data_IF_180283767946
#
_entry.id   IF_180283767946
#
_cell.length_a   1.000
_cell.length_b   1.000
_cell.length_c   1.000
_cell.angle_alpha   90.00
_cell.angle_beta   90.00
_cell.angle_gamma   90.00
#
_symmetry.space_group_name_H-M   'P 1'
#
loop_
_entity.id
_entity.type
_entity.pdbx_description
1 polymer ?
#
# COMPACT_ATOMS: atom_id res chain seq x y z
N UNK A 1 9.89 -30.34 11.20
CA UNK A 1 8.84 -29.08 11.21
C UNK A 1 7.61 -29.58 10.57
N UNK A 2 6.67 -29.77 11.24
CA UNK A 2 5.48 -30.34 10.83
C UNK A 2 4.88 -30.37 9.62
N UNK A 3 4.22 -31.30 8.97
CA UNK A 3 3.69 -31.18 7.13
C UNK A 3 1.99 -30.15 7.61
N UNK A 4 1.70 -30.18 8.53
CA UNK A 4 0.41 -29.89 9.00
C UNK A 4 0.00 -28.55 8.60
N UNK A 5 -1.44 -28.31 7.77
CA UNK A 5 -1.85 -27.17 7.32
C UNK A 5 -2.29 -26.77 8.69
N UNK A 6 -2.55 -25.40 8.93
CA UNK A 6 -2.87 -24.76 9.80
C UNK A 6 -4.17 -23.28 9.28
N UNK A 7 -5.20 -23.10 10.16
CA UNK A 7 -5.75 -22.30 9.33
C UNK A 7 -7.00 -21.79 10.58
N UNK A 8 -7.08 -20.48 9.95
CA UNK A 8 -7.88 -19.43 11.30
C UNK A 8 -8.77 -18.79 10.28
N UNK A 9 -9.98 -18.91 11.41
CA UNK A 9 -11.19 -18.07 10.76
C UNK A 9 -11.20 -17.12 11.67
N UNK A 10 -12.05 -15.65 11.33
CA UNK A 10 -12.37 -14.76 12.23
C UNK A 10 -13.47 -14.44 11.60
N UNK A 11 -14.90 -14.28 12.54
CA UNK A 11 -15.91 -13.81 12.42
C UNK A 11 -16.58 -12.20 12.71
N UNK A 12 -16.90 -11.54 12.63
CA UNK A 12 -17.10 -10.11 13.41
C UNK A 12 -18.64 -9.65 12.81
N UNK A 13 -19.78 -9.77 13.35
CA UNK A 13 -21.08 -8.98 13.22
C UNK A 13 -21.30 -7.84 13.84
N UNK A 14 -22.36 -6.63 13.43
CA UNK A 14 -22.35 -5.51 14.12
C UNK A 14 -23.88 -5.31 14.49
N UNK A 15 -24.05 -5.56 15.87
CA UNK A 15 -25.74 -5.81 16.04
C UNK A 15 -26.05 -4.48 16.50
N UNK A 16 -25.73 -3.23 16.80
CA UNK A 16 -26.03 -2.16 16.99
C UNK A 16 -25.39 -1.46 16.57
N UNK A 17 -25.95 0.43 16.58
CA UNK A 17 -25.12 1.36 16.28
C UNK A 17 -25.10 1.41 14.96
N UNK A 18 -24.36 2.66 14.50
CA UNK A 18 -24.64 2.83 12.88
C UNK A 18 -24.29 1.83 12.01
N UNK A 19 -23.44 1.30 12.41
CA UNK A 19 -22.40 -0.11 11.37
C UNK A 19 -24.04 -1.30 11.32
N UNK A 20 -25.01 -1.18 12.34
CA UNK A 20 -25.93 -2.52 12.16
C UNK A 20 -26.10 -3.23 10.90
N UNK A 21 -25.77 -4.63 10.77
CA UNK A 21 -25.77 -5.12 9.93
C UNK A 21 -24.67 -5.77 8.87
N UNK A 22 -23.72 -4.90 9.79
CA UNK A 22 -22.26 -4.85 8.86
C UNK A 22 -21.66 -6.65 8.93
N UNK A 23 -21.06 -7.22 8.34
CA UNK A 23 -20.54 -8.32 8.72
C UNK A 23 -19.24 -8.58 7.80
N UNK A 24 -18.54 -9.05 8.55
CA UNK A 24 -16.97 -9.24 8.26
C UNK A 24 -16.37 -10.90 8.66
N UNK A 25 -16.01 -11.32 7.92
CA UNK A 25 -15.28 -12.69 7.82
C UNK A 25 -14.04 -12.42 7.17
N UNK A 26 -12.89 -13.09 7.56
CA UNK A 26 -11.65 -13.49 7.62
C UNK A 26 -11.39 -15.16 7.26
N UNK A 27 -10.32 -15.67 6.54
CA UNK A 27 -10.08 -16.73 6.62
C UNK A 27 -8.52 -16.82 5.80
N UNK A 28 -7.87 -17.52 6.83
CA UNK A 28 -6.36 -17.93 6.59
C UNK A 28 -6.00 -19.15 6.49
N UNK A 29 -5.46 -20.07 5.47
CA UNK A 29 -4.74 -21.23 5.37
C UNK A 29 -3.44 -21.34 5.75
N UNK A 30 -2.46 -21.77 6.23
CA UNK A 30 -1.26 -22.25 5.40
C UNK A 30 -0.33 -23.12 5.45
N UNK A 31 0.26 -23.45 4.74
CA UNK A 31 0.97 -24.64 4.24
C UNK A 31 2.72 -24.43 4.27
N UNK A 32 2.92 -25.20 5.44
CA UNK A 32 4.58 -24.76 5.13
C UNK A 32 5.32 -26.07 4.06
N UNK A 33 6.23 -25.82 3.55
CA UNK A 33 7.27 -26.84 2.47
C UNK A 33 8.20 -26.03 2.52
N UNK A 34 9.23 -27.55 1.65
CA UNK A 34 10.34 -27.26 1.68
C UNK A 34 10.39 -26.53 0.56
N UNK A 35 11.66 -25.74 0.07
CA UNK A 35 11.98 -24.52 -1.18
C UNK A 35 13.14 -24.53 -1.27
N UNK A 36 13.89 -25.73 -2.09
CA UNK A 36 15.23 -24.94 -2.40
C UNK A 36 16.24 -24.79 -1.05
N UNK A 37 16.04 -25.92 -0.15
CA UNK A 37 16.88 -25.68 1.03
C UNK A 37 16.13 -25.11 2.12
N UNK A 38 15.01 -24.21 2.30
CA UNK A 38 14.37 -23.49 3.00
C UNK A 38 13.32 -23.76 3.24
N UNK A 39 13.35 -24.64 4.85
CA UNK A 39 12.14 -25.81 5.31
C UNK A 39 11.04 -24.63 6.04
N UNK A 40 11.68 -23.17 6.04
CA UNK A 40 10.39 -22.51 6.42
C UNK A 40 9.67 -21.65 5.60
N UNK A 41 9.44 -22.13 4.41
CA UNK A 41 9.12 -21.75 3.24
C UNK A 41 7.55 -22.26 3.13
N UNK A 42 6.13 -21.68 2.95
CA UNK A 42 4.98 -22.28 2.91
C UNK A 42 4.12 -21.24 1.90
N UNK A 43 3.34 -21.69 1.88
CA UNK A 43 2.06 -21.05 0.98
C UNK A 43 0.98 -20.71 1.90
N UNK A 44 0.51 -19.40 1.62
CA UNK A 44 -0.36 -18.82 2.46
C UNK A 44 -1.83 -18.99 1.51
N UNK A 45 -3.14 -19.22 1.80
CA UNK A 45 -4.30 -18.61 1.17
C UNK A 45 -5.51 -17.73 2.41
N UNK A 46 -5.41 -16.82 1.59
CA UNK A 46 -6.43 -15.81 2.39
C UNK A 46 -7.60 -15.46 1.81
N UNK A 47 -8.97 -15.22 2.36
CA UNK A 47 -10.14 -15.36 2.22
C UNK A 47 -10.50 -14.19 2.95
N UNK A 48 -11.35 -12.90 2.27
CA UNK A 48 -12.27 -12.13 3.13
C UNK A 48 -13.26 -11.71 1.97
N UNK A 49 -14.53 -11.85 3.36
CA UNK A 49 -15.64 -11.49 2.81
C UNK A 49 -16.43 -10.22 3.49
N UNK A 50 -16.67 -9.51 3.40
CA UNK A 50 -17.41 -8.04 4.25
C UNK A 50 -18.45 -7.91 3.32
N UNK A 51 -19.78 -7.38 4.06
CA UNK A 51 -20.75 -6.22 3.61
C UNK A 51 -20.32 -5.39 4.63
N UNK A 52 -20.51 -4.17 3.97
CA UNK A 52 -19.38 -3.05 4.74
C UNK A 52 -20.72 -2.20 4.58
N UNK A 53 -21.34 -1.62 5.51
CA UNK A 53 -22.36 0.34 5.43
C UNK A 53 -21.25 1.04 5.13
N UNK A 54 -21.83 1.83 3.95
CA UNK A 54 -21.37 3.53 3.68
C UNK A 54 -21.12 3.82 4.95
N UNK A 55 -20.02 5.15 4.72
CA UNK A 55 -18.95 6.04 5.98
C UNK A 55 -20.30 6.78 6.13
N UNK A 56 -20.29 7.11 6.91
CA UNK A 56 -20.95 8.30 7.45
C UNK A 56 -20.98 9.45 6.58
N UNK A 57 -19.97 10.31 6.25
CA UNK A 57 -19.84 11.19 5.43
C UNK A 57 -20.03 10.85 3.82
N UNK A 58 -20.20 10.00 3.27
CA UNK A 58 -20.48 8.84 2.18
C UNK A 58 -22.05 9.26 2.35
N UNK A 59 -22.99 9.20 3.01
CA UNK A 59 -24.15 9.26 3.19
C UNK A 59 -24.73 10.47 3.40
N UNK A 60 -24.22 11.55 4.22
CA UNK A 60 -24.57 12.85 4.49
C UNK A 60 -23.73 13.87 5.24
N UNK A 61 -23.34 14.98 4.15
CA UNK A 61 -22.73 15.74 4.53
C UNK A 61 -23.29 16.99 4.24
N UNK A 62 -23.05 18.13 4.82
CA UNK A 62 -23.24 19.29 4.56
C UNK A 62 -22.34 20.09 4.91
N UNK A 63 -22.16 21.26 4.52
CA UNK A 63 -20.87 22.69 4.09
C UNK A 63 -21.71 23.65 3.74
N UNK A 64 -21.14 25.13 3.94
CA UNK A 64 -21.39 26.16 3.24
C UNK A 64 -20.71 25.78 1.64
N UNK A 65 -19.98 24.68 1.00
CA UNK A 65 -20.05 24.90 -0.37
C UNK A 65 -20.13 23.23 -1.15
N UNK A 66 -21.04 22.20 -0.41
CA UNK A 66 -21.27 21.32 -0.70
C UNK A 66 -22.22 20.82 0.55
N UNK A 67 -23.22 19.84 -0.27
CA UNK A 67 -24.20 18.99 0.59
C UNK A 67 -24.68 17.85 -0.42
N UNK A 68 -25.18 16.63 0.65
CA UNK A 68 -25.05 15.52 -0.06
C UNK A 68 -26.34 15.08 0.75
N UNK A 69 -27.49 14.25 0.68
CA UNK A 69 -27.86 13.12 1.47
C UNK A 69 -28.22 11.71 0.54
N UNK A 70 -27.17 10.70 0.77
CA UNK A 70 -27.67 9.70 0.06
C UNK A 70 -28.16 8.13 0.38
N UNK A 71 -28.77 7.28 -0.13
CA UNK A 71 -29.19 6.50 0.47
C UNK A 71 -28.63 5.27 -0.33
N UNK A 72 -27.54 4.90 0.01
CA UNK A 72 -26.32 4.01 -0.22
C UNK A 72 -26.67 2.50 -0.14
N UNK A 73 -26.57 1.71 -0.54
CA UNK A 73 -27.08 -0.15 -0.53
C UNK A 73 -25.12 -0.30 0.47
N UNK A 74 -25.28 -1.35 1.06
CA UNK A 74 -24.07 -1.67 1.93
C UNK A 74 -23.03 -2.36 0.05
N UNK A 75 -21.57 -1.81 0.25
CA UNK A 75 -20.70 -2.57 -0.31
C UNK A 75 -20.40 -3.83 0.11
N UNK A 76 -20.30 -5.01 -0.97
CA UNK A 76 -20.11 -6.24 -1.13
C UNK A 76 -18.73 -6.25 -1.60
N UNK A 77 -17.65 -6.92 -0.59
CA UNK A 77 -16.37 -7.36 -1.44
C UNK A 77 -15.84 -8.78 -0.71
N UNK A 78 -15.48 -9.28 -1.93
CA UNK A 78 -15.05 -10.53 -1.65
C UNK A 78 -13.54 -10.18 -1.88
N UNK A 79 -12.29 -10.58 -0.81
CA UNK A 79 -10.74 -10.90 -1.34
C UNK A 79 -10.52 -12.46 -1.65
N UNK A 80 -9.84 -12.88 -2.54
CA UNK A 80 -9.24 -14.13 -2.62
C UNK A 80 -7.92 -14.11 -3.09
N UNK A 81 -6.67 -14.38 -1.86
CA UNK A 81 -5.42 -14.58 -2.71
C UNK A 81 -4.84 -15.65 -1.93
N UNK A 82 -3.47 -15.65 -2.87
CA UNK A 82 -2.60 -16.32 -2.59
C UNK A 82 -1.26 -16.15 -2.24
N UNK A 83 -0.25 -16.54 -1.52
CA UNK A 83 0.99 -15.77 -1.84
C UNK A 83 1.95 -16.75 -1.19
N UNK A 84 3.39 -17.51 -1.91
CA UNK A 84 3.70 -17.77 -1.31
C UNK A 84 5.39 -16.84 -0.47
N UNK A 85 5.60 -17.98 0.49
CA UNK A 85 6.55 -16.93 0.90
C UNK A 85 7.63 -17.77 1.69
N UNK A 86 8.93 -17.63 1.18
CA UNK A 86 10.56 -18.18 1.47
C UNK A 86 11.36 -17.38 2.52
N UNK A 87 11.40 -17.18 4.10
CA UNK A 87 12.39 -16.95 4.79
C UNK A 87 13.44 -16.71 4.12
N UNK A 88 14.13 -18.18 3.88
CA UNK A 88 15.78 -18.45 3.69
C UNK A 88 15.87 -17.54 2.88
N UNK A 89 15.34 -17.75 1.86
CA UNK A 89 15.24 -17.00 0.63
C UNK A 89 15.14 -15.79 0.42
N UNK A 90 15.01 -14.97 1.36
CA UNK A 90 14.13 -13.38 1.40
C UNK A 90 13.03 -13.20 -0.03
N UNK A 91 12.05 -14.32 -0.06
CA UNK A 91 11.37 -14.06 -1.54
C UNK A 91 9.88 -14.26 -0.76
N UNK A 92 9.11 -13.05 -1.53
CA UNK A 92 7.31 -13.37 -1.61
C UNK A 92 6.83 -12.94 -2.70
N UNK A 93 6.23 -13.81 -2.99
CA UNK A 93 5.00 -13.44 -4.38
C UNK A 93 4.28 -13.88 -4.14
N UNK A 94 2.67 -13.59 -4.42
CA UNK A 94 1.34 -13.71 -5.03
C UNK A 94 0.67 -13.13 -5.78
N UNK A 95 -0.72 -13.52 -5.96
CA UNK A 95 -1.39 -12.49 -6.50
C UNK A 95 -3.24 -12.77 -5.63
N UNK A 96 -3.84 -11.62 -5.52
CA UNK A 96 -5.07 -11.07 -5.20
C UNK A 96 -6.16 -10.97 -6.48
N UNK A 97 -7.05 -11.33 -5.85
CA UNK A 97 -8.40 -11.34 -6.99
C UNK A 97 -9.95 -10.45 -6.05
N UNK A 98 -10.14 -9.17 -5.96
CA UNK A 98 -11.18 -8.36 -5.26
C UNK A 98 -12.61 -8.12 -6.50
N UNK A 99 -13.50 -8.82 -6.14
CA UNK A 99 -14.61 -8.36 -6.52
C UNK A 99 -15.67 -7.68 -5.75
N UNK A 100 -16.07 -6.63 -5.97
CA UNK A 100 -16.42 -5.47 -5.41
C UNK A 100 -17.84 -4.97 -6.07
N UNK A 101 -18.74 -5.32 -5.42
CA UNK A 101 -20.35 -4.99 -5.32
C UNK A 101 -20.89 -3.43 -4.67
N UNK A 102 -21.51 -2.85 -5.63
CA UNK A 102 -21.90 -1.65 -4.86
C UNK A 102 -21.10 -0.26 -4.55
N UNK A 103 -19.69 -0.53 -5.27
CA UNK A 103 -18.45 0.31 -4.57
C UNK A 103 -18.72 1.62 -4.72
N UNK A 104 -18.42 2.27 -3.71
CA UNK A 104 -18.59 3.50 -3.26
C UNK A 104 -17.41 4.49 -3.86
N UNK A 105 -17.35 5.51 -4.23
CA UNK A 105 -16.56 5.93 -4.73
C UNK A 105 -16.82 7.73 -5.21
N UNK A 106 -15.81 8.57 -5.10
CA UNK A 106 -16.20 10.05 -5.32
C UNK A 106 -16.02 10.44 -6.90
N UNK A 107 -16.93 10.66 -7.36
CA UNK A 107 -16.84 11.06 -8.57
C UNK A 107 -16.24 12.49 -9.18
N UNK A 108 -16.15 12.40 -10.55
CA UNK A 108 -15.57 13.30 -10.94
C UNK A 108 -15.84 15.11 -10.41
N UNK A 109 -17.21 15.45 -10.14
CA UNK A 109 -17.83 16.64 -9.36
C UNK A 109 -17.34 16.56 -7.52
N UNK A 110 -16.14 15.39 -7.32
CA UNK A 110 -16.14 15.62 -5.90
C UNK A 110 -17.15 15.06 -4.88
N UNK A 111 -18.23 14.58 -5.64
CA UNK A 111 -19.44 14.00 -4.80
C UNK A 111 -19.59 12.50 -4.55
N UNK A 112 -19.74 11.64 -3.78
CA UNK A 112 -20.16 10.53 -3.57
C UNK A 112 -21.35 9.75 -4.72
N UNK A 113 -21.17 8.86 -5.36
CA UNK A 113 -21.43 7.63 -6.10
C UNK A 113 -21.63 6.28 -5.78
N UNK A 114 -22.40 5.84 -6.07
CA UNK A 114 -22.00 4.24 -6.19
C UNK A 114 -22.46 3.63 -7.49
N UNK A 115 -21.64 2.53 -7.68
CA UNK A 115 -20.99 1.73 -8.70
C UNK A 115 -22.31 0.72 -9.39
N UNK A 116 -22.86 0.69 -10.40
CA UNK A 116 -24.11 -0.05 -10.62
C UNK A 116 -23.30 -1.87 -11.05
N UNK A 117 -22.21 -1.32 -11.56
CA UNK A 117 -21.88 -2.48 -11.61
C UNK A 117 -21.08 -3.07 -11.14
N UNK A 118 -20.30 -4.59 -10.82
CA UNK A 118 -18.96 -5.48 -10.02
C UNK A 118 -17.68 -4.71 -10.63
N UNK A 119 -17.44 -4.42 -9.83
CA UNK A 119 -15.93 -4.03 -9.96
C UNK A 119 -14.91 -5.25 -9.65
N UNK A 120 -14.05 -5.60 -10.53
CA UNK A 120 -12.89 -6.63 -10.52
C UNK A 120 -11.74 -6.22 -9.95
N UNK A 121 -10.99 -5.98 -9.38
CA UNK A 121 -10.08 -5.81 -8.94
C UNK A 121 -8.19 -7.32 -8.98
N UNK A 122 -7.93 -7.45 -10.04
CA UNK A 122 -6.63 -8.06 -9.76
C UNK A 122 -5.23 -8.31 -9.54
N UNK A 123 -4.38 -8.46 -9.06
CA UNK A 123 -3.48 -7.51 -8.54
C UNK A 123 -2.43 -8.87 -8.50
N UNK A 124 -1.07 -8.89 -9.00
CA UNK A 124 -0.03 -9.69 -8.81
C UNK A 124 0.98 -8.99 -8.02
N UNK A 125 2.20 -9.26 -7.41
CA UNK A 125 3.48 -9.03 -6.77
C UNK A 125 4.94 -9.85 -6.13
N UNK A 126 5.79 -9.50 -6.43
CA UNK A 126 6.51 -9.77 -6.46
C UNK A 126 7.63 -9.16 -5.47
N UNK A 127 7.93 -9.69 -4.27
CA UNK A 127 8.97 -8.84 -3.38
C UNK A 127 10.47 -10.08 -3.38
N UNK A 128 11.22 -9.11 -3.10
CA UNK A 128 12.63 -10.10 -3.38
C UNK A 128 13.95 -9.06 -2.57
N UNK A 129 14.85 -9.60 -1.70
CA UNK A 129 15.83 -8.96 -1.43
C UNK A 129 17.19 -10.02 -1.83
N UNK A 130 17.94 -9.01 -2.21
CA UNK A 130 19.33 -9.82 -2.34
C UNK A 130 19.98 -9.35 -2.16
N UNK A 131 20.86 -9.94 -1.35
CA UNK A 131 22.09 -9.77 -0.40
C UNK A 131 23.22 -10.41 -0.84
N UNK A 132 24.42 -9.51 -0.93
CA UNK A 132 25.97 -10.03 -1.71
C UNK A 132 26.77 -9.04 -0.52
N UNK A 133 27.11 -9.80 0.85
CA UNK A 133 28.55 -9.14 1.62
C UNK A 133 27.48 -7.68 2.39
N UNK A 134 27.90 -6.74 2.46
CA UNK A 134 27.77 -5.57 2.48
C UNK A 134 26.27 -4.57 1.70
N UNK A 135 26.07 -5.57 0.86
CA UNK A 135 25.28 -4.84 -0.63
C UNK A 135 24.18 -5.24 -0.42
N UNK A 136 23.09 -4.84 0.06
CA UNK A 136 21.64 -5.29 -0.06
C UNK A 136 20.87 -4.54 -0.87
N UNK A 137 19.78 -5.47 -1.96
CA UNK A 137 18.91 -4.69 -2.84
C UNK A 137 17.21 -5.20 -2.34
N UNK A 138 16.00 -4.72 -1.66
CA UNK A 138 15.20 -5.05 -1.86
C UNK A 138 14.45 -4.14 -2.86
N UNK A 139 13.66 -5.19 -3.35
CA UNK A 139 13.02 -4.82 -4.67
C UNK A 139 11.62 -5.46 -4.38
N UNK A 140 10.28 -4.79 -4.66
CA UNK A 140 9.31 -4.93 -4.66
C UNK A 140 8.36 -4.59 -6.18
N UNK A 141 8.02 -5.52 -6.64
CA UNK A 141 7.18 -4.87 -7.50
C UNK A 141 5.73 -5.42 -7.46
N UNK A 142 5.05 -4.53 -7.99
CA UNK A 142 3.30 -4.79 -8.07
C UNK A 142 2.55 -4.55 -9.23
N UNK A 143 1.91 -5.34 -10.11
CA UNK A 143 1.36 -5.37 -11.43
C UNK A 143 -0.35 -4.97 -11.00
N UNK A 144 -0.85 -4.95 -11.56
CA UNK A 144 -2.31 -4.93 -10.89
C UNK A 144 -3.74 -4.40 -12.27
N UNK A 145 -4.15 -4.51 -12.16
CA UNK A 145 -5.72 -4.44 -13.42
C UNK A 145 -6.86 -4.28 -12.64
N UNK A 146 -7.87 -3.02 -12.97
CA UNK A 146 -9.23 -3.22 -12.42
C UNK A 146 -9.95 -3.50 -13.98
N UNK A 147 -11.12 -3.81 -13.91
CA UNK A 147 -12.04 -4.00 -14.79
C UNK A 147 -13.18 -3.22 -15.13
N UNK A 148 -13.17 -2.23 -14.24
CA UNK A 148 -14.32 -0.85 -14.16
C UNK A 148 -13.05 0.31 -14.12
N UNK A 149 -12.23 0.89 -15.02
CA UNK A 149 -11.31 2.24 -14.68
C UNK A 149 -12.09 3.03 -14.62
N UNK A 150 -13.69 3.26 -14.84
CA UNK A 150 -14.47 4.51 -15.08
C UNK A 150 -14.39 4.54 -13.03
N UNK A 151 -14.49 4.06 -12.63
CA UNK A 151 -14.62 3.74 -11.16
C UNK A 151 -13.62 3.96 -9.81
N UNK A 152 -12.55 3.26 -10.33
CA UNK A 152 -11.18 3.32 -9.97
C UNK A 152 -9.78 3.29 -10.86
N UNK A 153 -9.01 4.03 -10.72
CA UNK A 153 -7.62 4.49 -11.33
C UNK A 153 -6.50 4.22 -10.51
N UNK A 154 -5.90 3.00 -11.06
CA UNK A 154 -4.58 2.42 -10.43
C UNK A 154 -3.62 2.42 -11.43
N UNK A 155 -2.56 2.33 -11.05
CA UNK A 155 -1.44 2.43 -11.89
C UNK A 155 -1.27 0.81 -12.25
N UNK A 156 -0.96 0.28 -13.17
CA UNK A 156 -0.96 -0.90 -14.13
C UNK A 156 0.34 -1.67 -13.05
N UNK A 157 1.70 -0.73 -13.28
CA UNK A 157 2.49 -0.96 -12.25
C UNK A 157 3.47 -0.07 -11.78
N UNK A 158 3.97 -0.66 -10.01
CA UNK A 158 4.43 -0.47 -9.37
C UNK A 158 5.91 -1.16 -8.81
N UNK A 159 6.72 -0.30 -8.77
CA UNK A 159 8.02 -0.50 -8.63
C UNK A 159 8.51 -0.24 -7.39
N UNK A 160 9.51 -0.26 -6.41
CA UNK A 160 10.01 -0.10 -5.34
C UNK A 160 11.28 -0.75 -4.99
N UNK A 161 12.77 0.12 -5.38
CA UNK A 161 13.78 -0.57 -5.61
C UNK A 161 14.39 0.25 -4.45
N UNK A 162 14.79 -0.76 -3.58
CA UNK A 162 15.71 0.03 -2.06
C UNK A 162 17.10 -0.68 -1.96
N UNK A 163 18.46 -0.29 -2.26
CA UNK A 163 19.70 -0.75 -2.74
C UNK A 163 20.19 0.10 -1.18
N UNK A 164 21.29 -0.45 -0.63
CA UNK A 164 21.76 -0.20 0.26
C UNK A 164 23.13 -0.68 1.09
N UNK A 165 23.98 0.44 1.81
CA UNK A 165 25.04 -1.05 1.98
C UNK A 165 25.67 -0.84 3.40
N UNK A 166 25.10 -1.43 4.10
CA UNK A 166 25.37 -1.74 5.56
C UNK A 166 27.15 -2.32 6.00
N UNK A 167 27.68 -1.36 6.90
CA UNK A 167 28.90 -1.88 7.62
C UNK A 167 28.95 -1.33 8.54
N UNK A 168 30.32 -1.41 9.44
CA UNK A 168 30.40 -1.54 11.11
C UNK A 168 31.34 -0.22 11.39
N UNK A 169 31.37 0.88 11.34
CA UNK A 169 32.48 2.01 11.88
C UNK A 169 32.98 2.13 13.37
N UNK A 170 33.84 2.03 13.12
CA UNK A 170 34.97 2.11 14.59
C UNK A 170 34.03 0.64 15.28
N UNK A 171 33.77 -0.46 14.79
CA UNK A 171 33.89 -1.74 15.22
C UNK A 171 32.29 -1.52 16.33
N UNK A 172 31.73 -0.08 16.59
CA UNK A 172 30.47 0.32 17.54
C UNK A 172 29.35 0.70 16.62
N UNK A 173 29.69 1.29 15.68
CA UNK A 173 28.53 2.09 14.65
C UNK A 173 27.93 1.30 13.39
N UNK A 174 27.03 0.62 13.85
CA UNK A 174 26.14 0.36 12.46
C UNK A 174 25.92 1.05 11.75
N UNK A 175 25.97 1.04 10.49
CA UNK A 175 25.63 2.02 9.98
C UNK A 175 24.96 1.66 8.38
N UNK A 176 23.93 1.46 8.08
CA UNK A 176 23.50 1.62 6.69
C UNK A 176 22.68 2.80 5.78
N UNK A 177 24.02 2.94 4.83
CA UNK A 177 23.24 3.98 3.59
C UNK A 177 22.77 3.50 2.39
N UNK A 178 21.87 4.26 1.96
CA UNK A 178 20.91 3.68 0.95
C UNK A 178 19.78 4.61 0.32
N UNK A 179 19.58 4.23 -0.83
CA UNK A 179 18.20 4.88 -1.61
C UNK A 179 17.12 4.30 -1.87
N UNK A 180 15.85 5.09 -1.19
CA UNK A 180 14.55 4.20 -1.51
C UNK A 180 14.10 5.11 -2.98
N UNK A 181 13.83 4.22 -3.94
CA UNK A 181 13.49 4.33 -5.07
C UNK A 181 11.63 3.91 -5.27
N UNK A 182 10.50 4.32 -5.61
CA UNK A 182 9.56 4.49 -5.91
C UNK A 182 9.08 4.76 -7.23
N UNK A 183 8.46 4.15 -7.87
CA UNK A 183 7.85 4.65 -9.51
C UNK A 183 6.98 4.28 -9.55
N UNK A 184 5.99 4.18 -10.37
CA UNK A 184 4.33 4.04 -10.77
C UNK A 184 4.52 4.57 -12.23
N UNK A 185 3.65 3.19 -13.03
CA UNK A 185 3.60 3.67 -14.43
C UNK A 185 2.50 4.88 -14.58
N UNK A 186 2.20 5.58 -15.94
CA UNK A 186 1.19 6.71 -15.80
C UNK A 186 -0.42 5.92 -15.38
N UNK A 187 -0.92 7.03 -14.87
CA UNK A 187 -2.39 6.64 -14.56
C UNK A 187 -2.74 7.80 -13.87
N UNK A 188 -4.45 8.01 -13.86
CA UNK A 188 -5.30 9.09 -13.92
C UNK A 188 -5.29 9.08 -11.70
N UNK A 189 -4.20 9.54 -11.73
CA UNK A 189 -4.44 9.91 -10.19
C UNK A 189 -5.32 10.76 -9.26
N UNK A 190 -6.50 10.11 -8.04
CA UNK A 190 -7.18 11.47 -7.60
C UNK A 190 -6.67 12.32 -7.93
N UNK A 191 -7.82 13.23 -7.76
CA UNK A 191 -7.89 14.76 -7.47
C UNK A 191 -8.04 15.00 -6.03
N UNK A 192 -7.62 15.77 -5.00
CA UNK A 192 -7.60 15.78 -3.67
C UNK A 192 -8.90 17.27 -4.16
N UNK A 193 -10.41 17.14 -2.83
CA UNK A 193 -11.18 18.46 -3.36
C UNK A 193 -11.03 18.85 -1.65
N UNK A 194 -10.62 20.47 -1.96
CA UNK A 194 -9.96 21.07 -0.09
C UNK A 194 -11.62 20.99 0.23
N UNK A 195 -12.72 21.54 -0.01
CA UNK A 195 -13.74 21.93 0.07
C UNK A 195 -14.62 20.55 1.49
N UNK A 196 -14.28 19.58 1.15
CA UNK A 196 -14.69 18.10 1.60
C UNK A 196 -13.87 17.33 2.38
N UNK A 197 -12.54 17.48 1.73
CA UNK A 197 -10.75 16.89 2.18
C UNK A 197 -11.34 15.40 1.66
N UNK A 198 -12.46 15.22 0.89
CA UNK A 198 -12.11 13.89 -0.42
C UNK A 198 -10.79 13.72 -1.55
N UNK A 199 -10.70 12.76 -1.97
CA UNK A 199 -10.12 12.49 -2.88
C UNK A 199 -11.35 11.82 -3.94
N UNK A 200 -11.34 12.53 -5.27
CA UNK A 200 -11.77 12.00 -6.38
C UNK A 200 -11.60 11.63 -7.45
N UNK A 201 -12.40 11.41 -8.90
CA UNK A 201 -11.63 10.84 -9.97
C UNK A 201 -11.63 12.18 -10.25
N UNK A 202 -10.44 12.08 -11.29
CA UNK A 202 -10.13 13.34 -12.49
C UNK A 202 -9.36 12.13 -14.08
N UNK A 203 -10.55 13.52 -15.10
CA UNK A 203 -9.53 12.72 -16.08
C UNK A 203 -8.85 13.61 -16.97
N UNK A 204 -8.14 14.46 -16.24
CA UNK A 204 -7.93 15.78 -16.50
C UNK A 204 -6.15 15.41 -17.05
N UNK A 205 -5.21 15.06 -16.65
CA UNK A 205 -3.94 14.76 -16.81
C UNK A 205 -3.03 13.36 -15.78
N UNK A 206 -2.58 12.35 -16.41
CA UNK A 206 -1.83 11.26 -15.91
C UNK A 206 -0.47 11.59 -14.94
N UNK A 207 -0.33 11.08 -13.83
CA UNK A 207 0.21 11.37 -12.75
C UNK A 207 1.60 10.17 -12.82
N UNK A 208 2.29 10.28 -12.84
CA UNK A 208 3.63 8.64 -12.50
C UNK A 208 4.50 9.06 -13.83
N UNK A 209 5.08 8.08 -13.80
CA UNK A 209 6.20 7.98 -14.69
C UNK A 209 7.80 8.56 -14.48
N UNK A 210 7.74 8.62 -13.31
CA UNK A 210 9.25 9.56 -12.34
C UNK A 210 9.33 9.04 -11.01
N UNK A 211 10.70 8.57 -11.23
CA UNK A 211 11.12 8.10 -10.10
C UNK A 211 10.93 8.91 -8.44
N UNK A 212 10.62 8.71 -7.38
CA UNK A 212 10.37 9.12 -6.34
C UNK A 212 11.87 8.61 -5.81
N UNK A 213 13.05 9.05 -5.03
CA UNK A 213 14.12 8.58 -4.57
C UNK A 213 14.20 9.52 -3.32
N UNK A 214 14.67 9.18 -2.19
CA UNK A 214 15.22 8.87 -0.91
C UNK A 214 16.41 8.64 -0.74
N UNK A 215 17.28 9.47 0.07
CA UNK A 215 18.43 8.89 0.32
C UNK A 215 18.11 8.88 1.59
N UNK A 216 19.00 7.72 2.35
CA UNK A 216 18.91 7.71 3.98
C UNK A 216 20.42 7.28 4.32
N UNK A 217 20.46 7.30 5.71
CA UNK A 217 21.03 6.39 6.56
C UNK A 217 20.61 6.53 7.63
N UNK A 218 21.41 5.35 8.53
CA UNK A 218 20.54 4.92 9.30
C UNK A 218 22.02 4.57 10.66
N UNK A 219 22.11 5.00 11.39
CA UNK A 219 23.05 4.93 12.14
C UNK A 219 22.51 4.28 13.77
N UNK A 220 23.01 3.33 13.99
CA UNK A 220 22.49 2.20 15.54
C UNK A 220 23.99 2.31 16.40
N UNK A 221 24.14 2.71 17.34
CA UNK A 221 24.87 3.18 18.18
C UNK A 221 24.63 2.63 20.20
N UNK A 222 24.58 1.21 20.28
CA UNK A 222 23.88 0.65 21.57
C UNK A 222 22.68 0.91 21.51
N UNK A 223 22.17 1.71 22.23
CA UNK A 223 20.54 1.90 22.34
C UNK A 223 20.04 2.92 21.50
N UNK A 224 20.62 3.74 21.27
CA UNK A 224 20.51 4.85 19.76
C UNK A 224 20.60 4.70 18.83
N UNK A 225 19.77 5.26 18.09
CA UNK A 225 19.75 5.29 16.72
C UNK A 225 19.50 6.76 16.24
N UNK A 226 20.08 6.86 15.12
CA UNK A 226 19.68 8.27 14.52
C UNK A 226 19.66 7.86 12.89
N UNK A 227 18.64 8.84 12.81
CA UNK A 227 18.10 8.44 11.25
C UNK A 227 18.15 9.62 10.22
N UNK A 228 18.74 9.72 9.52
CA UNK A 228 18.99 10.81 8.54
C UNK A 228 18.12 10.43 6.66
N UNK A 229 17.14 11.03 6.90
CA UNK A 229 16.80 11.06 5.31
C UNK A 229 16.83 12.37 4.26
N UNK A 230 17.43 12.59 2.98
CA UNK A 230 16.97 13.44 2.23
C UNK A 230 15.75 13.25 1.21
N UNK A 231 14.92 13.85 1.24
CA UNK A 231 14.03 13.05 0.43
C UNK A 231 13.49 13.90 -0.90
N UNK A 232 13.10 13.35 -1.94
CA UNK A 232 13.00 13.67 -3.24
C UNK A 232 14.03 14.35 -4.06
N UNK A 233 15.33 13.83 -4.00
CA UNK A 233 16.62 14.04 -4.59
C UNK A 233 16.17 14.21 -6.32
N UNK A 234 15.28 13.51 -6.84
CA UNK A 234 14.65 13.84 -8.27
C UNK A 234 14.43 15.17 -8.28
N UNK A 235 13.88 15.87 -7.50
CA UNK A 235 13.31 17.27 -7.61
C UNK A 235 14.53 17.93 -8.20
N UNK A 236 15.58 17.82 -7.67
CA UNK A 236 16.70 19.20 -8.35
C UNK A 236 17.14 18.92 -9.74
N UNK A 237 16.91 17.64 -10.28
CA UNK A 237 17.64 17.80 -11.51
C UNK A 237 16.43 16.60 -12.61
N UNK A 238 15.30 16.49 -12.16
CA UNK A 238 14.33 16.11 -13.01
C UNK A 238 13.35 16.80 -13.66
N UNK A 239 13.58 17.25 -15.29
CA UNK A 239 12.48 18.47 -15.44
C UNK A 239 11.05 18.59 -15.35
N UNK A 240 10.38 17.23 -14.83
CA UNK A 240 9.31 17.20 -15.03
C UNK A 240 8.81 17.81 -13.48
N UNK A 241 7.55 18.32 -13.29
CA UNK A 241 6.77 18.90 -12.35
C UNK A 241 6.29 17.60 -11.52
N UNK A 242 6.66 17.23 -10.11
CA UNK A 242 5.89 16.03 -9.59
C UNK A 242 5.20 15.85 -8.50
N UNK A 243 3.74 15.79 -8.87
CA UNK A 243 3.03 15.99 -8.13
C UNK A 243 2.73 14.56 -7.52
N UNK A 244 1.74 14.57 -6.15
CA UNK A 244 1.48 13.65 -5.38
C UNK A 244 -0.02 13.58 -5.41
N UNK A 245 -1.09 14.48 -6.15
CA UNK A 245 -2.14 14.58 -6.66
C UNK A 245 -2.34 15.84 -7.57
N UNK A 246 -3.72 15.74 -8.37
CA UNK A 246 -3.85 16.42 -9.45
C UNK A 246 -3.74 17.96 -8.52
N UNK A 247 -3.06 18.91 -8.92
CA UNK A 247 -2.59 20.28 -8.71
C UNK A 247 -1.80 20.56 -7.22
N UNK A 248 -1.35 19.37 -6.61
CA UNK A 248 -0.77 18.94 -5.35
C UNK A 248 0.28 18.73 -5.90
N UNK A 249 1.54 20.00 -5.76
CA UNK A 249 2.92 19.73 -6.43
C UNK A 249 3.90 18.55 -5.03
N UNK A 250 4.79 17.58 -4.95
CA UNK A 250 5.53 17.05 -4.26
C UNK A 250 6.33 18.11 -3.43
N UNK A 251 6.47 17.75 -2.40
CA UNK A 251 7.28 18.46 -1.77
C UNK A 251 8.94 18.56 -2.26
N UNK A 252 9.56 19.95 -2.31
CA UNK A 252 11.05 19.82 -2.87
C UNK A 252 11.70 19.10 -1.90
N UNK A 253 13.44 19.07 -2.12
CA UNK A 253 14.02 18.59 -1.84
C UNK A 253 14.13 18.50 -0.18
N UNK A 254 13.86 17.79 1.11
CA UNK A 254 13.61 17.99 2.81
C UNK A 254 14.54 17.35 3.05
N UNK A 255 15.42 17.55 4.10
CA UNK A 255 16.08 17.06 5.01
C UNK A 255 15.00 16.82 6.63
N UNK A 256 15.24 15.54 6.78
CA UNK A 256 14.46 14.68 8.06
C UNK A 256 15.56 14.22 8.93
N UNK A 257 15.62 14.37 10.34
CA UNK A 257 16.71 13.81 11.05
C UNK A 257 16.11 13.17 11.78
N UNK A 258 15.85 12.50 12.64
CA UNK A 258 15.28 11.36 13.95
C UNK A 258 15.81 11.06 14.78
N UNK A 259 15.82 11.13 15.93
CA UNK A 259 16.71 10.34 17.09
C UNK A 259 15.40 9.41 17.82
N UNK A 260 16.10 8.32 17.48
CA UNK A 260 15.22 7.14 18.60
C UNK A 260 16.35 6.38 20.01
N UNK A 261 16.06 6.29 21.02
CA UNK A 261 16.89 6.32 22.25
C UNK A 261 15.80 5.30 23.29
N UNK A 262 15.89 4.08 23.48
CA UNK A 262 15.49 3.06 24.00
C UNK A 262 16.67 2.80 26.07
N UNK A 263 16.10 3.67 26.48
CA UNK A 263 15.74 4.07 28.21
C UNK A 263 15.52 2.46 28.78
N UNK A 264 15.55 1.69 29.07
CA UNK A 264 15.62 0.30 29.66
C UNK A 264 16.90 -0.24 30.59
N UNK A 265 17.38 -0.54 30.96
CA UNK A 265 18.21 -1.92 32.16
C UNK A 265 18.25 -2.70 30.75
#
# INVERSE_FOLDING_TARGET
MGDFWTWDVEGRQYLSGYRLGQTEINGNLQKPLFFMGDSAALIKIHGNLMNRKPDYFQQEYFSNRASWKNNFVNEQLMNAGISFHSPGRKLEAGARYSLINNYIYHNMAGVPAQANDGLLIFSAYLDKEFNLGAFSLKSQILWQKASAPQYVHLPDFSLRLVPSFDFVLAKVLYTQLGVDMRMNTEYYADAYQPSTGFFHLQNEKKLGSYPYMDAFANLKLKRTRIFFQYMNLGSGFLSKPYFTALHYPMNQMTFRLGVAWSFYN
#
